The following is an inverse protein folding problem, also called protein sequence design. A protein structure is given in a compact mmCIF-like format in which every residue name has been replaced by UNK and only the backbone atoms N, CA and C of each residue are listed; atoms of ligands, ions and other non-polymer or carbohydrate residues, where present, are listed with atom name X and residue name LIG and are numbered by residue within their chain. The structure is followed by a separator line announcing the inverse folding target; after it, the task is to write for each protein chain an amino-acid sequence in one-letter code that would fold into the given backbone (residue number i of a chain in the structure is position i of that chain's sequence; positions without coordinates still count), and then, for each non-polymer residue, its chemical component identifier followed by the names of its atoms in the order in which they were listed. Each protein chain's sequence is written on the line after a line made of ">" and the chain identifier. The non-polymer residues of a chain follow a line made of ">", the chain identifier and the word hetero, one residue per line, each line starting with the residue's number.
data_IF_820998165193
#
_entry.id   IF_820998165193
#
_cell.length_a   1.000
_cell.length_b   1.000
_cell.length_c   1.000
_cell.angle_alpha   90.00
_cell.angle_beta   90.00
_cell.angle_gamma   90.00
#
_symmetry.space_group_name_H-M   'P 1'
#
loop_
_entity.id
_entity.type
_entity.pdbx_description
1 polymer ?
#
# COMPACT_ATOMS: atom_id res chain seq x y z
N UNK A 1 5.15 96.57 40.25
CA UNK A 1 6.22 96.16 38.97
C UNK A 1 6.03 94.35 39.16
N UNK A 2 5.82 93.82 37.64
CA UNK A 2 6.01 92.17 37.65
C UNK A 2 7.45 92.01 37.46
N UNK A 3 7.34 90.54 38.23
CA UNK A 3 8.30 89.97 38.31
C UNK A 3 8.57 88.80 37.04
N UNK A 4 9.74 88.75 36.02
CA UNK A 4 9.80 88.10 34.87
C UNK A 4 9.81 86.65 35.05
N UNK A 5 8.92 86.17 34.41
CA UNK A 5 8.97 84.60 34.30
C UNK A 5 9.73 83.81 33.18
N UNK A 6 10.87 83.47 33.10
CA UNK A 6 12.02 82.48 32.09
C UNK A 6 11.51 81.23 31.47
N UNK A 7 10.91 81.48 30.44
CA UNK A 7 10.27 80.96 29.54
C UNK A 7 11.67 79.36 29.33
N UNK A 8 11.35 78.31 30.00
CA UNK A 8 11.84 76.92 29.27
C UNK A 8 11.04 76.40 29.04
N UNK A 9 10.55 76.45 28.12
CA UNK A 9 9.32 75.58 27.16
C UNK A 9 9.31 74.99 26.02
N UNK A 10 10.72 75.25 25.42
CA UNK A 10 11.36 74.98 23.98
C UNK A 10 11.88 73.04 23.63
N UNK A 11 12.30 72.39 24.83
CA UNK A 11 12.45 71.19 24.98
C UNK A 11 11.59 70.20 25.14
N UNK A 12 10.42 70.15 26.08
CA UNK A 12 9.52 69.13 26.46
C UNK A 12 8.44 68.59 25.00
N UNK A 13 8.19 69.39 23.96
CA UNK A 13 8.17 68.67 22.95
C UNK A 13 8.41 67.73 21.78
N UNK A 14 9.96 67.86 21.83
CA UNK A 14 10.79 67.30 21.22
C UNK A 14 10.98 65.66 21.79
N UNK A 15 11.12 66.03 23.09
CA UNK A 15 11.34 64.71 24.25
C UNK A 15 9.82 63.62 24.14
N UNK A 16 8.95 64.39 23.98
CA UNK A 16 8.06 63.83 23.41
C UNK A 16 7.58 62.87 22.59
N UNK A 17 8.32 63.41 21.48
CA UNK A 17 7.68 63.24 20.18
C UNK A 17 8.52 61.79 20.01
N UNK A 18 9.86 61.96 20.81
CA UNK A 18 10.98 60.26 20.25
C UNK A 18 10.62 59.48 21.53
N UNK A 19 9.63 59.68 22.31
CA UNK A 19 9.06 58.83 23.43
C UNK A 19 7.70 58.21 22.54
N UNK A 20 7.24 59.04 21.98
CA UNK A 20 5.82 58.49 21.08
C UNK A 20 6.69 57.35 20.00
N UNK A 21 7.77 57.60 19.41
CA UNK A 21 7.93 57.11 18.14
C UNK A 21 9.18 55.94 18.26
N UNK A 22 9.71 56.06 19.54
CA UNK A 22 10.16 54.76 20.24
C UNK A 22 9.01 53.65 20.80
N UNK A 23 7.92 54.34 21.53
CA UNK A 23 6.68 53.55 21.74
C UNK A 23 6.15 53.00 20.25
N UNK A 24 5.96 53.79 19.06
CA UNK A 24 5.68 52.83 17.89
C UNK A 24 6.44 51.74 17.30
N UNK A 25 7.80 52.49 17.50
CA UNK A 25 9.05 50.93 16.67
C UNK A 25 8.94 49.88 17.75
N UNK A 26 8.91 49.99 18.97
CA UNK A 26 8.63 49.07 19.61
C UNK A 26 7.29 48.33 19.87
N UNK A 27 6.13 48.64 19.68
CA UNK A 27 4.89 47.94 19.59
C UNK A 27 4.50 47.67 17.95
N UNK A 28 5.40 48.28 16.84
CA UNK A 28 4.86 47.52 15.33
C UNK A 28 6.21 46.48 15.27
N UNK A 29 7.29 46.63 15.61
CA UNK A 29 8.65 45.93 14.95
C UNK A 29 8.93 45.01 15.52
N UNK A 30 8.70 44.56 17.07
CA UNK A 30 8.60 43.44 17.48
C UNK A 30 7.93 42.37 17.67
N UNK A 31 6.42 42.62 17.48
CA UNK A 31 5.59 41.83 17.26
C UNK A 31 5.85 41.45 16.07
N UNK A 32 5.88 41.85 14.57
CA UNK A 32 6.25 41.67 13.14
C UNK A 32 7.23 40.48 13.42
N UNK A 33 8.09 41.29 13.65
CA UNK A 33 9.49 40.11 14.02
C UNK A 33 9.43 38.70 14.50
N UNK A 34 8.73 38.89 15.69
CA UNK A 34 8.18 37.71 16.21
C UNK A 34 7.03 36.91 15.25
N UNK A 35 6.45 37.74 14.82
CA UNK A 35 5.35 36.86 13.71
C UNK A 35 6.15 35.66 12.63
N UNK A 36 6.86 36.79 12.21
CA UNK A 36 8.12 36.05 11.05
C UNK A 36 8.46 35.19 11.56
N UNK A 37 9.49 34.56 12.58
CA UNK A 37 10.34 33.85 13.11
C UNK A 37 9.40 32.75 13.46
N UNK A 38 7.62 32.51 14.27
CA UNK A 38 6.85 31.59 14.18
C UNK A 38 6.16 31.08 12.82
N UNK A 39 6.20 32.09 12.10
CA UNK A 39 5.71 31.49 10.67
C UNK A 39 6.99 30.64 9.95
N UNK A 40 8.17 31.02 10.41
CA UNK A 40 9.64 30.52 9.57
C UNK A 40 9.55 29.40 10.62
N UNK A 41 9.23 28.84 11.66
CA UNK A 41 9.89 27.87 12.56
C UNK A 41 8.37 26.47 11.81
N UNK A 42 7.27 27.27 11.94
CA UNK A 42 6.19 26.82 11.12
C UNK A 42 6.12 25.97 10.44
N UNK A 43 6.47 26.70 9.09
CA UNK A 43 6.97 26.25 7.84
C UNK A 43 8.01 24.80 7.81
N UNK A 44 8.71 25.41 8.51
CA UNK A 44 10.39 24.17 8.53
C UNK A 44 9.37 23.11 9.58
N UNK A 45 8.70 23.25 10.44
CA UNK A 45 8.31 22.30 11.24
C UNK A 45 7.10 21.15 10.20
N UNK A 46 6.48 22.17 9.22
CA UNK A 46 5.45 21.29 8.31
C UNK A 46 5.77 20.46 7.36
N UNK A 47 7.21 21.30 6.87
CA UNK A 47 8.15 20.64 5.77
C UNK A 47 8.63 19.41 6.16
N UNK A 48 9.01 19.29 7.29
CA UNK A 48 9.48 18.13 8.05
C UNK A 48 8.62 17.20 8.39
N UNK A 49 6.85 17.52 8.62
CA UNK A 49 6.20 16.57 9.12
C UNK A 49 5.40 15.95 7.64
N UNK A 50 5.50 16.41 6.79
CA UNK A 50 5.49 16.42 5.70
C UNK A 50 6.03 15.65 4.49
N UNK A 51 7.47 15.30 4.92
CA UNK A 51 8.89 14.31 3.94
C UNK A 51 8.92 13.45 5.19
N UNK A 52 8.21 13.14 6.92
CA UNK A 52 8.17 12.08 7.02
C UNK A 52 6.95 11.28 7.12
N UNK A 53 5.55 11.82 6.29
CA UNK A 53 4.67 11.26 5.62
C UNK A 53 4.65 10.43 4.11
N UNK A 54 5.43 11.08 3.80
CA UNK A 54 6.07 11.25 2.31
C UNK A 54 6.90 9.85 2.31
N UNK A 55 7.49 9.91 3.51
CA UNK A 55 8.87 8.52 3.66
C UNK A 55 8.12 7.44 3.92
N UNK A 56 7.07 7.93 5.33
CA UNK A 56 6.38 6.41 5.58
C UNK A 56 5.47 6.22 4.51
N UNK A 57 5.14 6.94 3.68
CA UNK A 57 4.00 6.27 2.31
C UNK A 57 4.89 5.68 0.90
N UNK A 58 5.91 6.15 1.45
CA UNK A 58 6.94 5.30 0.00
C UNK A 58 7.78 3.69 0.85
N UNK A 59 7.21 3.39 2.08
CA UNK A 59 7.89 2.30 2.88
C UNK A 59 6.31 1.31 2.70
N UNK A 60 5.18 1.95 2.38
CA UNK A 60 4.04 0.85 2.52
C UNK A 60 4.15 0.20 1.30
N UNK A 61 3.69 -1.31 1.64
CA UNK A 61 4.42 -1.90 0.29
C UNK A 61 3.18 -3.07 0.46
N UNK A 62 1.55 -3.28 -0.34
CA UNK A 62 0.61 -4.10 -0.01
C UNK A 62 0.38 -4.67 -1.47
N UNK A 63 -0.21 -6.07 -1.31
CA UNK A 63 -0.09 -6.70 -2.69
C UNK A 63 -1.36 -7.07 -2.20
N UNK A 64 -2.53 -7.09 -3.48
CA UNK A 64 -3.73 -7.25 -3.26
C UNK A 64 -3.71 -8.62 -4.31
N UNK A 65 -4.95 -8.96 -3.55
CA UNK A 65 -5.36 -10.41 -4.50
C UNK A 65 -6.92 -10.99 -4.80
N UNK A 66 -7.50 -10.91 -5.63
CA UNK A 66 -9.02 -11.22 -5.56
C UNK A 66 -9.27 -12.18 -6.19
N UNK A 67 -10.33 -13.02 -5.88
CA UNK A 67 -10.54 -14.18 -6.18
C UNK A 67 -12.46 -14.64 -5.70
N UNK A 68 -12.54 -15.82 -6.48
CA UNK A 68 -14.18 -16.10 -6.54
C UNK A 68 -14.09 -16.82 -5.02
N UNK A 69 -15.02 -16.72 -4.21
CA UNK A 69 -15.56 -17.08 -2.69
C UNK A 69 -15.95 -18.92 -3.31
N UNK A 70 -15.15 -19.61 -2.87
CA UNK A 70 -15.57 -21.01 -2.83
C UNK A 70 -16.75 -21.29 -1.93
N UNK A 71 -17.12 -20.94 -1.12
CA UNK A 71 -18.35 -20.79 -0.45
C UNK A 71 -19.80 -20.25 -1.50
N UNK A 72 -19.72 -18.75 -1.96
CA UNK A 72 -20.52 -18.30 -2.52
C UNK A 72 -19.61 -17.99 -3.76
N UNK A 73 -19.73 -19.09 -5.22
CA UNK A 73 -18.91 -18.34 -6.34
C UNK A 73 -19.26 -16.82 -7.04
N UNK A 74 -20.72 -16.46 -6.53
CA UNK A 74 -21.16 -15.31 -7.00
C UNK A 74 -20.37 -14.18 -6.74
N UNK A 75 -19.61 -14.10 -5.23
CA UNK A 75 -19.28 -13.48 -4.26
C UNK A 75 -17.50 -12.74 -4.75
N UNK A 76 -17.02 -11.87 -4.92
CA UNK A 76 -15.80 -11.41 -4.76
C UNK A 76 -14.97 -10.96 -3.40
N UNK A 77 -14.13 -12.50 -3.26
CA UNK A 77 -12.72 -11.93 -1.87
C UNK A 77 -11.73 -11.45 -2.54
N UNK A 78 -11.49 -10.73 -1.39
CA UNK A 78 -10.22 -9.90 -1.74
C UNK A 78 -9.56 -10.18 -0.22
N UNK A 79 -8.32 -10.19 -0.76
CA UNK A 79 -7.04 -10.65 0.57
C UNK A 79 -6.22 -10.07 0.58
N UNK A 80 -5.22 -9.32 1.03
CA UNK A 80 -3.89 -8.13 1.45
C UNK A 80 -3.08 -9.19 1.77
N UNK A 81 -1.76 -8.92 1.26
CA UNK A 81 -0.43 -8.99 2.14
C UNK A 81 0.05 -8.14 2.42
N UNK A 82 0.95 -7.54 3.36
CA UNK A 82 1.69 -6.38 3.58
C UNK A 82 2.64 -6.71 3.62
N UNK A 83 4.13 -6.26 2.62
CA UNK A 83 5.12 -6.74 2.43
C UNK A 83 5.92 -5.88 2.59
N UNK A 84 5.52 -4.42 3.33
CA UNK A 84 6.17 -3.43 3.93
C UNK A 84 6.02 -3.55 5.26
N UNK A 85 7.43 -2.59 6.20
CA UNK A 85 7.82 -2.71 7.33
C UNK A 85 7.38 -1.84 7.93
N UNK A 86 5.75 -1.34 7.38
CA UNK A 86 5.13 -0.14 8.55
C UNK A 86 3.52 -1.26 8.36
N UNK A 87 3.03 -1.19 9.28
CA UNK A 87 1.87 -1.61 9.33
C UNK A 87 0.82 -0.34 8.35
N UNK A 88 -0.12 -1.08 7.30
CA UNK A 88 -1.18 -0.29 6.68
C UNK A 88 -2.10 -0.46 6.86
N UNK A 89 -2.99 0.63 6.60
CA UNK A 89 -4.85 0.50 7.42
C UNK A 89 -5.54 0.53 5.95
N UNK A 90 -6.39 -0.12 5.82
CA UNK A 90 -7.19 -0.14 4.97
C UNK A 90 -8.30 0.56 4.70
N UNK A 91 -8.59 1.66 4.22
CA UNK A 91 -9.36 2.20 4.24
C UNK A 91 -10.68 2.35 3.27
N UNK A 92 -10.34 1.70 2.23
CA UNK A 92 -11.56 1.88 0.99
C UNK A 92 -11.05 0.92 0.22
N UNK A 93 -12.06 -0.22 -0.45
CA UNK A 93 -11.69 -0.88 -1.62
C UNK A 93 -12.94 -0.48 -2.49
N UNK A 94 -12.41 -0.78 -4.02
CA UNK A 94 -12.75 -0.05 -5.38
C UNK A 94 -12.86 -1.61 -6.12
N UNK A 95 -14.06 -1.67 -6.60
CA UNK A 95 -14.36 -2.54 -7.62
C UNK A 95 -14.70 -1.72 -8.78
N UNK A 96 -14.16 -1.80 -9.76
CA UNK A 96 -14.52 -0.90 -10.82
C UNK A 96 -15.22 0.67 -10.37
N UNK A 97 -16.43 0.60 -10.34
CA UNK A 97 -17.65 2.20 -9.76
C UNK A 97 -17.48 1.81 -8.74
N UNK A 98 -17.74 0.58 -7.89
CA UNK A 98 -18.39 0.10 -6.97
C UNK A 98 -17.24 0.46 -5.37
N UNK A 99 -17.78 1.50 -4.26
CA UNK A 99 -16.78 1.48 -3.25
C UNK A 99 -17.61 1.06 -2.32
N UNK A 100 -16.45 0.26 -1.28
CA UNK A 100 -17.00 -0.24 0.04
C UNK A 100 -15.95 0.10 1.04
N UNK A 101 -16.36 0.91 1.96
CA UNK A 101 -15.56 1.62 3.21
C UNK A 101 -15.00 0.62 3.90
N UNK A 102 -14.07 0.76 4.28
CA UNK A 102 -13.08 -0.73 5.04
C UNK A 102 -12.27 0.05 6.33
N UNK A 103 -11.90 -0.36 7.09
CA UNK A 103 -11.25 -0.02 8.78
C UNK A 103 -9.95 -1.23 8.79
N UNK A 104 -9.41 -1.54 8.53
CA UNK A 104 -9.04 -2.75 8.43
C UNK A 104 -6.87 -2.63 8.60
N UNK A 105 -6.95 -2.82 9.68
CA UNK A 105 -5.05 -2.57 9.97
C UNK A 105 -4.92 -4.01 9.40
N UNK A 106 -3.58 -4.09 8.42
CA UNK A 106 -2.61 -5.15 8.30
C UNK A 106 -1.71 -5.02 8.78
N UNK A 107 -1.19 -5.60 9.35
CA UNK A 107 0.50 -5.76 10.25
C UNK A 107 1.04 -6.30 9.31
N UNK A 108 2.63 -5.84 9.50
CA UNK A 108 3.54 -5.86 8.50
C UNK A 108 4.16 -7.62 8.83
N UNK A 109 3.82 -8.50 7.90
CA UNK A 109 4.69 -9.96 8.01
C UNK A 109 3.82 -11.06 8.67
N UNK A 110 2.34 -9.94 8.41
CA UNK A 110 1.04 -11.23 9.44
C UNK A 110 0.65 -11.97 8.41
N UNK A 111 1.34 -12.29 7.13
CA UNK A 111 0.63 -13.44 5.94
C UNK A 111 -0.58 -12.51 5.07
N UNK A 112 -1.05 -13.14 4.94
CA UNK A 112 -2.79 -12.83 3.72
C UNK A 112 -3.64 -12.54 4.96
N UNK A 113 -3.89 -11.66 4.10
CA UNK A 113 -5.05 -11.07 5.32
C UNK A 113 -6.28 -11.15 4.42
N UNK A 114 -7.46 -11.47 4.98
CA UNK A 114 -9.24 -11.33 4.10
C UNK A 114 -9.41 -9.87 4.65
N UNK A 115 -9.73 -9.69 3.00
CA UNK A 115 -10.84 -8.21 3.34
C UNK A 115 -12.28 -8.58 3.48
N UNK A 116 -12.45 -9.39 2.85
CA UNK A 116 -13.80 -10.00 3.41
C UNK A 116 -14.53 -10.32 1.67
N UNK A 117 -15.92 -10.47 1.63
CA UNK A 117 -16.15 -11.24 0.37
C UNK A 117 -16.94 -10.16 0.13
N UNK A 118 -17.11 -9.49 -1.31
CA UNK A 118 -18.14 -8.33 -1.74
C UNK A 118 -19.11 -8.76 -2.77
N UNK A 119 -20.21 -7.98 -2.58
CA UNK A 119 -21.10 -8.38 -4.18
C UNK A 119 -21.35 -7.40 -5.01
N UNK A 120 -20.39 -7.48 -6.06
CA UNK A 120 -20.22 -6.63 -7.16
C UNK A 120 -21.37 -6.83 -7.77
N UNK A 121 -21.68 -5.46 -8.72
CA UNK A 121 -22.50 -5.91 -10.10
C UNK A 121 -21.66 -6.71 -11.29
N UNK A 122 -22.43 -7.73 -11.88
CA UNK A 122 -21.79 -8.47 -12.27
C UNK A 122 -22.45 -8.49 -13.92
N UNK A 123 -21.55 -7.66 -14.83
CA UNK A 123 -22.08 -7.46 -16.22
C UNK A 123 -20.91 -8.65 -17.07
N UNK A 124 -21.53 -9.60 -17.49
CA UNK A 124 -21.18 -10.47 -18.50
C UNK A 124 -20.21 -9.76 -19.06
N UNK A 125 -19.05 -11.01 -19.34
CA UNK A 125 -17.74 -10.20 -20.18
C UNK A 125 -16.96 -9.01 -20.03
N UNK A 126 -17.36 -8.68 -18.92
CA UNK A 126 -16.29 -6.98 -18.15
C UNK A 126 -15.56 -7.65 -17.39
N UNK A 127 -14.35 -6.45 -17.44
CA UNK A 127 -13.18 -6.86 -16.63
C UNK A 127 -13.30 -6.13 -15.18
N UNK A 128 -13.16 -6.73 -14.30
CA UNK A 128 -12.76 -5.96 -12.49
C UNK A 128 -11.86 -5.73 -12.38
N UNK A 129 -11.74 -4.31 -12.38
CA UNK A 129 -9.89 -4.19 -11.50
C UNK A 129 -10.33 -3.89 -9.94
N UNK A 130 -9.77 -4.52 -9.39
CA UNK A 130 -9.54 -4.27 -8.02
C UNK A 130 -8.76 -3.28 -7.37
N UNK A 131 -9.22 -2.33 -6.64
CA UNK A 131 -8.04 -0.96 -6.07
C UNK A 131 -8.18 -1.49 -4.94
N UNK A 132 -7.10 -1.00 -3.75
CA UNK A 132 -7.08 -1.40 -2.41
C UNK A 132 -6.57 0.78 -2.08
N UNK A 133 -7.34 1.03 -0.93
CA UNK A 133 -6.31 2.26 -0.53
C UNK A 133 -6.14 2.39 0.89
N UNK A 134 -4.98 3.35 1.29
CA UNK A 134 -4.88 3.05 2.64
C UNK A 134 -4.91 4.27 2.75
N UNK A 135 -5.24 4.69 4.12
CA UNK A 135 -5.36 5.82 5.23
C UNK A 135 -4.00 6.85 4.72
N UNK A 136 -3.00 6.49 4.05
CA UNK A 136 -2.19 7.21 3.92
C UNK A 136 -2.16 7.78 2.54
N UNK A 137 -3.15 7.36 1.52
CA UNK A 137 -3.71 8.11 0.79
C UNK A 137 -2.55 7.02 -0.56
N UNK A 138 -2.47 6.19 -1.02
CA UNK A 138 -1.75 5.30 -1.26
C UNK A 138 -2.48 3.98 -2.08
N UNK A 139 -2.94 4.25 -3.26
CA UNK A 139 -3.20 3.00 -4.30
C UNK A 139 -2.84 1.53 -4.80
N UNK A 140 -2.94 0.20 -4.09
CA UNK A 140 -2.56 -0.79 -5.02
C UNK A 140 -3.61 -1.17 -5.96
N UNK A 141 -3.19 -1.61 -6.91
CA UNK A 141 -3.76 -2.50 -7.80
C UNK A 141 -3.79 -3.74 -7.90
N UNK A 142 -4.60 -4.47 -8.16
CA UNK A 142 -4.76 -6.11 -8.14
C UNK A 142 -4.28 -6.02 -9.84
N UNK A 143 -2.94 -6.80 -9.99
CA UNK A 143 -2.52 -6.63 -11.67
C UNK A 143 -2.87 -7.99 -12.68
N UNK A 144 -4.09 -8.83 -12.11
CA UNK A 144 -4.67 -9.53 -13.37
C UNK A 144 -6.47 -9.32 -12.60
N UNK A 145 -6.71 -8.58 -14.00
CA UNK A 145 -8.32 -8.18 -13.88
C UNK A 145 -9.48 -9.60 -13.80
N UNK A 146 -9.99 -9.83 -13.32
CA UNK A 146 -11.48 -10.53 -13.31
C UNK A 146 -11.95 -10.51 -14.28
N UNK A 147 -12.39 -11.60 -15.16
CA UNK A 147 -13.96 -11.20 -15.94
C UNK A 147 -15.06 -12.06 -15.30
N UNK A 148 -15.81 -11.57 -14.90
CA UNK A 148 -17.37 -12.32 -14.89
C UNK A 148 -18.01 -13.02 -16.36
N UNK A 149 -18.41 -14.22 -16.43
CA UNK A 149 -18.97 -15.08 -17.28
C UNK A 149 -19.98 -15.80 -16.56
N UNK A 150 -20.82 -16.58 -17.59
CA UNK A 150 -21.71 -17.04 -17.41
C UNK A 150 -21.44 -18.80 -16.39
N UNK A 151 -20.34 -19.04 -16.42
CA UNK A 151 -20.21 -20.00 -15.22
C UNK A 151 -19.23 -19.51 -13.78
N UNK A 152 -18.82 -18.27 -13.73
CA UNK A 152 -18.18 -17.28 -12.66
C UNK A 152 -17.60 -16.52 -13.36
N UNK A 153 -16.28 -16.32 -12.33
CA UNK A 153 -15.18 -15.63 -12.41
C UNK A 153 -14.15 -15.98 -13.07
N UNK A 154 -13.94 -15.45 -13.52
CA UNK A 154 -12.70 -16.09 -14.37
C UNK A 154 -11.69 -15.28 -15.00
N UNK A 155 -10.31 -15.82 -14.17
CA UNK A 155 -9.06 -14.96 -14.47
C UNK A 155 -8.83 -15.16 -16.00
N UNK A 156 -7.86 -14.60 -16.68
CA UNK A 156 -7.25 -14.34 -17.87
C UNK A 156 -5.86 -15.21 -17.94
N UNK A 157 -5.19 -15.61 -16.42
CA UNK A 157 -4.02 -16.24 -16.35
C UNK A 157 -4.48 -17.27 -14.49
N UNK A 158 -3.90 -18.03 -15.01
CA UNK A 158 -3.86 -19.34 -13.90
C UNK A 158 -2.62 -18.94 -12.93
N UNK A 159 -2.16 -19.39 -12.14
CA UNK A 159 -0.85 -18.95 -11.66
C UNK A 159 -1.02 -20.66 -10.29
N UNK A 160 0.52 -20.93 -9.99
CA UNK A 160 0.90 -22.14 -9.02
C UNK A 160 1.79 -21.58 -8.62
N UNK A 161 1.98 -21.04 -7.54
CA UNK A 161 3.18 -20.62 -6.43
C UNK A 161 3.21 -22.30 -5.95
N UNK A 162 4.93 -22.33 -5.65
CA UNK A 162 5.39 -23.37 -4.88
C UNK A 162 6.43 -22.82 -3.98
N UNK A 163 6.26 -22.92 -2.59
CA UNK A 163 7.16 -23.06 -1.50
C UNK A 163 8.07 -23.90 -0.91
N UNK A 164 8.97 -23.79 -0.55
CA UNK A 164 9.67 -24.88 -0.02
C UNK A 164 9.70 -25.08 1.40
N UNK A 165 9.09 -25.51 1.93
CA UNK A 165 9.36 -25.11 3.49
C UNK A 165 10.18 -26.40 4.45
N UNK A 166 9.51 -27.49 3.80
CA UNK A 166 9.81 -29.07 4.27
C UNK A 166 11.11 -29.90 4.49
N UNK A 167 11.25 -29.51 2.96
CA UNK A 167 12.93 -30.23 2.48
C UNK A 167 13.99 -30.08 3.02
N UNK A 168 14.29 -31.49 3.87
CA UNK A 168 15.50 -31.48 4.31
C UNK A 168 16.46 -30.97 3.69
N UNK A 169 17.66 -30.38 3.94
CA UNK A 169 19.06 -29.41 3.73
C UNK A 169 19.08 -28.46 3.13
N UNK A 170 19.98 -27.44 3.08
CA UNK A 170 20.10 -26.15 2.22
C UNK A 170 21.11 -26.65 1.08
N UNK A 171 20.08 -25.77 -0.36
CA UNK A 171 20.58 -26.09 -1.36
C UNK A 171 19.51 -25.46 -2.59
N UNK A 172 19.90 -25.21 -3.68
CA UNK A 172 19.03 -25.26 -4.68
C UNK A 172 17.69 -25.80 -4.87
N UNK A 173 17.25 -25.81 -5.15
CA UNK A 173 16.02 -26.92 -5.55
C UNK A 173 15.47 -26.20 -7.42
N UNK A 174 15.56 -27.56 -8.15
CA UNK A 174 14.88 -27.67 -9.59
C UNK A 174 13.53 -27.82 -9.49
N UNK A 175 12.32 -26.86 -9.74
CA UNK A 175 11.28 -27.26 -9.81
C UNK A 175 10.62 -27.20 -11.15
N UNK A 176 10.51 -28.30 -11.87
CA UNK A 176 9.67 -28.62 -13.22
C UNK A 176 7.94 -28.65 -13.02
N UNK A 177 7.77 -27.91 -13.35
CA UNK A 177 5.89 -28.19 -13.75
C UNK A 177 6.02 -28.21 -14.88
N UNK A 178 5.22 -29.65 -15.39
CA UNK A 178 4.72 -30.09 -16.66
C UNK A 178 3.73 -30.40 -17.06
N UNK A 179 3.02 -30.12 -18.42
CA UNK A 179 1.64 -29.98 -18.40
C UNK A 179 1.07 -29.44 -19.84
N UNK A 180 -0.05 -28.63 -19.97
CA UNK A 180 0.04 -27.84 -21.90
C UNK A 180 1.20 -26.78 -22.09
N UNK A 181 1.19 -26.38 -20.47
CA UNK A 181 2.67 -25.54 -20.99
C UNK A 181 4.12 -25.85 -19.65
N UNK A 182 5.01 -25.82 -20.55
CA UNK A 182 6.69 -26.59 -19.58
C UNK A 182 6.92 -25.09 -18.70
N UNK A 183 7.34 -24.85 -17.50
CA UNK A 183 7.93 -23.87 -16.69
C UNK A 183 9.36 -24.58 -16.04
N UNK A 184 10.26 -24.69 -15.58
CA UNK A 184 11.62 -24.82 -14.93
C UNK A 184 11.74 -23.59 -14.01
N UNK A 185 12.19 -23.75 -12.91
CA UNK A 185 13.53 -22.58 -12.43
C UNK A 185 13.86 -23.30 -11.18
N UNK A 186 14.93 -22.50 -11.04
CA UNK A 186 15.05 -23.12 -9.43
C UNK A 186 15.37 -22.00 -8.25
N UNK A 187 15.04 -22.62 -7.02
CA UNK A 187 14.01 -21.91 -5.86
C UNK A 187 15.48 -22.76 -4.99
N UNK A 188 15.77 -21.64 -3.95
CA UNK A 188 15.92 -21.58 -2.97
C UNK A 188 15.00 -22.35 -1.44
N UNK A 189 15.69 -22.83 -0.71
CA UNK A 189 14.80 -23.19 0.35
C UNK A 189 13.97 -21.65 1.08
N UNK A 190 12.74 -21.74 1.42
CA UNK A 190 11.77 -21.27 1.82
C UNK A 190 11.86 -19.44 0.97
N UNK A 191 11.69 -20.10 -0.63
CA UNK A 191 11.56 -18.92 -1.44
C UNK A 191 10.40 -19.07 -2.17
N UNK A 192 9.55 -18.35 -1.81
CA UNK A 192 8.18 -18.26 -3.25
C UNK A 192 8.47 -18.08 -4.43
N UNK A 193 8.08 -19.21 -5.00
CA UNK A 193 8.37 -18.96 -6.76
C UNK A 193 6.48 -19.14 -7.68
N UNK A 194 6.52 -18.20 -8.02
CA UNK A 194 5.02 -18.31 -8.93
C UNK A 194 5.51 -18.56 -9.80
N UNK A 195 4.74 -19.36 -10.92
CA UNK A 195 4.59 -19.57 -12.28
C UNK A 195 3.19 -19.59 -13.12
N UNK A 196 3.29 -18.66 -13.76
CA UNK A 196 2.34 -18.46 -14.94
C UNK A 196 1.70 -19.12 -16.06
N UNK A 197 0.63 -18.94 -15.72
CA UNK A 197 0.09 -19.96 -17.35
C UNK A 197 -1.28 -19.15 -18.00
N UNK A 198 -1.06 -19.57 -19.56
CA UNK A 198 -2.56 -18.92 -20.16
C UNK A 198 -3.49 -20.66 -20.61
N UNK A 199 -2.50 -21.03 -20.50
CA UNK A 199 -3.82 -22.88 -20.71
C UNK A 199 -4.06 -23.40 -19.41
N UNK A 200 -5.46 -23.81 -19.01
CA UNK A 200 -5.92 -24.44 -18.06
C UNK A 200 -5.62 -25.84 -18.42
N UNK A 201 -5.24 -26.33 -17.19
CA UNK A 201 -5.21 -28.03 -17.45
C UNK A 201 -4.49 -28.51 -16.20
N UNK A 202 -4.02 -30.17 -16.53
CA UNK A 202 -3.73 -30.28 -15.21
C UNK A 202 -2.13 -30.38 -15.42
N UNK A 203 -1.51 -29.78 -14.40
CA UNK A 203 -0.12 -29.47 -14.22
C UNK A 203 0.84 -30.44 -13.55
N UNK A 204 1.93 -31.12 -13.16
CA UNK A 204 2.21 -31.94 -12.21
C UNK A 204 3.92 -31.22 -12.02
N UNK A 205 3.96 -31.08 -11.05
CA UNK A 205 4.88 -30.15 -9.97
C UNK A 205 5.36 -31.19 -9.98
N UNK A 206 7.11 -31.05 -10.19
CA UNK A 206 8.11 -32.06 -9.53
C UNK A 206 9.53 -31.31 -9.12
N UNK A 207 9.36 -31.12 -7.53
CA UNK A 207 11.00 -30.74 -7.23
C UNK A 207 11.85 -31.63 -7.13
N UNK A 208 13.14 -31.23 -7.43
CA UNK A 208 14.71 -32.27 -7.62
C UNK A 208 15.52 -31.33 -7.13
N UNK A 209 16.39 -32.17 -6.50
CA UNK A 209 17.83 -31.73 -5.80
C UNK A 209 18.91 -32.58 -6.64
N UNK A 210 19.47 -31.75 -7.71
CA UNK A 210 20.37 -32.02 -8.86
C UNK A 210 19.67 -33.22 -9.59
N UNK A 211 19.87 -34.67 -9.24
CA UNK A 211 18.93 -35.47 -10.39
C UNK A 211 18.19 -36.12 -9.73
N UNK A 212 17.77 -36.14 -7.97
CA UNK A 212 17.17 -36.91 -7.46
C UNK A 212 15.61 -35.72 -7.23
N UNK A 213 14.87 -37.06 -7.56
CA UNK A 213 13.28 -36.05 -6.98
C UNK A 213 12.85 -36.23 -5.71
N UNK A 214 12.06 -35.14 -5.54
CA UNK A 214 11.90 -34.99 -3.76
C UNK A 214 10.74 -35.37 -3.24
N UNK A 215 9.48 -34.46 -4.42
CA UNK A 215 8.32 -34.33 -4.13
C UNK A 215 7.78 -34.30 -5.67
N UNK A 216 6.71 -34.86 -5.43
CA UNK A 216 5.48 -34.93 -6.23
C UNK A 216 3.80 -34.33 -6.59
N UNK A 217 3.33 -33.36 -6.88
CA UNK A 217 2.29 -33.09 -6.68
C UNK A 217 1.42 -32.69 -8.11
N UNK A 218 0.46 -33.04 -8.44
CA UNK A 218 -0.65 -33.21 -9.38
C UNK A 218 -1.95 -31.72 -8.99
N UNK A 219 -1.67 -30.75 -10.07
CA UNK A 219 -2.74 -29.81 -9.66
C UNK A 219 -3.34 -29.51 -11.05
N UNK A 220 -4.57 -29.24 -10.52
CA UNK A 220 -5.39 -29.08 -11.94
C UNK A 220 -5.84 -27.52 -12.20
N UNK A 221 -5.27 -26.76 -13.15
CA UNK A 221 -5.74 -25.73 -12.88
C UNK A 221 -7.28 -25.35 -13.93
N UNK A 222 -7.81 -24.57 -13.34
CA UNK A 222 -8.99 -23.62 -14.07
C UNK A 222 -8.87 -22.43 -14.16
N UNK A 223 -9.32 -21.60 -15.43
CA UNK A 223 -9.69 -20.30 -15.00
C UNK A 223 -10.93 -19.97 -14.16
N UNK A 224 -12.08 -20.59 -13.67
CA UNK A 224 -13.13 -20.36 -13.48
C UNK A 224 -13.08 -20.65 -12.09
N UNK A 225 -11.72 -20.98 -11.33
CA UNK A 225 -12.27 -21.28 -9.83
C UNK A 225 -10.85 -21.29 -8.93
N UNK A 226 -9.62 -20.82 -9.43
CA UNK A 226 -8.12 -20.44 -8.86
C UNK A 226 -7.32 -19.74 -9.68
N UNK A 227 -7.35 -18.36 -9.01
CA UNK A 227 -6.14 -17.68 -9.43
C UNK A 227 -4.51 -18.13 -8.80
N UNK A 228 -4.25 -18.80 -7.50
CA UNK A 228 -3.43 -18.67 -7.01
C UNK A 228 -3.86 -20.05 -6.07
N UNK A 229 -3.06 -20.96 -6.16
CA UNK A 229 -2.37 -22.53 -5.64
C UNK A 229 -0.87 -22.44 -5.13
N UNK A 230 -1.59 -22.53 -3.99
CA UNK A 230 -0.13 -22.80 -2.77
C UNK A 230 0.34 -24.24 -2.97
N UNK A 231 1.32 -24.49 -3.62
CA UNK A 231 1.50 -25.88 -3.38
C UNK A 231 3.31 -25.91 -1.90
N UNK A 232 2.85 -26.62 -0.76
CA UNK A 232 3.60 -26.47 0.30
C UNK A 232 4.33 -28.03 0.22
N UNK A 233 5.82 -27.47 -0.17
CA UNK A 233 7.04 -29.08 0.30
C UNK A 233 7.90 -29.13 0.79
#
# INVERSE_FOLDING_TARGET
>A
MPITDISFRRGTSTVLGTLIFIGIIFTAVIPMFLVMRQADTLHEMRKYELAQLDEEKAFENLYVYAHANESFPTDLTVEVENKGDLSAKVVSLWVNDEFFELNQLISPMSGMKDLGSFNVSRVLDLEYVVMVTTDRGKIFVFDIPLTWTIYGWKSPIVSIEVLIEHLHGSGEFKIEITGPENRTAMAQKNELRCFTFTSPGTYTVEIFRGSQLLHTEIETLDFQNNPLWRVFA
#
